data_IF_460924165518
#
_entry.id   IF_460924165518
#
_cell.length_a   1.000
_cell.length_b   1.000
_cell.length_c   1.000
_cell.angle_alpha   90.00
_cell.angle_beta   90.00
_cell.angle_gamma   90.00
#
_symmetry.space_group_name_H-M   'P 1'
#
loop_
_entity.id
_entity.type
_entity.pdbx_description
1 polymer ?
#
# COMPACT_ATOMS: atom_id res chain seq x y z
N UNK A 1 36.34 2.97 0.50
CA UNK A 1 35.99 4.09 -1.18
C UNK A 1 35.49 2.95 -2.08
N UNK A 2 36.73 2.69 -2.75
CA UNK A 2 36.91 1.36 -4.00
C UNK A 2 36.35 0.37 -3.46
N UNK A 3 36.34 -0.18 -2.88
CA UNK A 3 36.03 -1.65 -2.18
C UNK A 3 34.24 -1.25 -2.31
N UNK A 4 33.99 -0.24 -1.62
CA UNK A 4 32.06 -0.28 -1.44
C UNK A 4 31.69 0.19 -2.95
N UNK A 5 32.03 0.61 -4.11
CA UNK A 5 31.86 0.74 -5.60
C UNK A 5 31.61 -0.75 -6.11
N UNK A 6 33.03 -1.49 -5.79
CA UNK A 6 33.35 -2.58 -6.71
C UNK A 6 31.92 -3.65 -5.86
N UNK A 7 31.69 -3.58 -4.74
CA UNK A 7 30.46 -4.26 -4.00
C UNK A 7 29.37 -4.19 -4.69
N UNK A 8 28.98 -2.60 -5.00
CA UNK A 8 27.47 -1.93 -5.60
C UNK A 8 27.55 -2.60 -6.92
N UNK A 9 28.46 -2.37 -7.58
CA UNK A 9 28.73 -1.98 -9.31
C UNK A 9 29.03 -3.76 -9.96
N UNK A 10 29.21 -4.67 -8.81
CA UNK A 10 28.96 -5.52 -9.25
C UNK A 10 27.69 -6.45 -8.59
N UNK A 11 27.27 -6.08 -8.01
CA UNK A 11 25.56 -6.26 -7.09
C UNK A 11 24.83 -6.09 -8.69
N UNK A 12 24.57 -5.04 -8.88
CA UNK A 12 24.25 -4.55 -10.21
C UNK A 12 24.40 -5.35 -11.87
N UNK A 13 25.54 -5.42 -12.05
CA UNK A 13 25.84 -6.28 -12.84
C UNK A 13 25.37 -7.81 -13.16
N UNK A 14 25.33 -8.15 -11.63
CA UNK A 14 24.89 -9.34 -11.59
C UNK A 14 23.51 -9.67 -12.12
N UNK A 15 22.46 -8.50 -11.39
CA UNK A 15 21.15 -8.33 -11.76
C UNK A 15 20.87 -8.77 -9.87
N UNK A 16 21.56 -8.79 -8.90
CA UNK A 16 21.00 -8.58 -7.56
C UNK A 16 20.65 -7.95 -6.48
N UNK A 17 20.84 -6.49 -7.58
CA UNK A 17 20.70 -5.61 -6.86
C UNK A 17 19.57 -4.83 -6.39
N UNK A 18 18.98 -4.84 -5.22
CA UNK A 18 17.41 -3.97 -4.37
C UNK A 18 17.97 -2.76 -4.43
N UNK A 19 18.18 -2.02 -3.42
CA UNK A 19 18.49 -0.96 -2.79
C UNK A 19 20.03 -0.61 -2.22
N UNK A 20 20.11 0.36 -1.83
CA UNK A 20 21.06 1.02 -0.99
C UNK A 20 20.48 2.12 0.25
N UNK A 21 20.09 2.10 1.42
CA UNK A 21 19.34 3.07 2.52
C UNK A 21 20.25 3.39 2.98
N UNK A 22 20.88 4.87 3.08
CA UNK A 22 21.26 5.77 3.40
C UNK A 22 21.02 6.65 4.76
N UNK A 23 21.26 6.34 5.71
CA UNK A 23 20.83 6.93 6.96
C UNK A 23 21.57 8.00 8.15
N UNK A 24 20.86 8.33 8.60
CA UNK A 24 22.13 9.09 9.43
C UNK A 24 22.87 10.63 9.10
N UNK A 25 22.30 11.10 8.06
CA UNK A 25 22.44 12.40 7.02
C UNK A 25 23.35 13.90 7.98
N UNK A 26 24.64 14.16 7.61
CA UNK A 26 24.99 15.21 8.24
C UNK A 26 23.71 16.15 8.54
N UNK A 27 23.54 16.47 7.10
CA UNK A 27 22.08 17.54 6.80
C UNK A 27 20.77 16.83 7.67
N UNK A 28 20.47 18.04 8.82
CA UNK A 28 19.59 18.06 9.40
C UNK A 28 18.14 18.01 8.79
N UNK A 29 18.18 18.91 7.77
CA UNK A 29 16.65 18.78 6.72
C UNK A 29 16.33 17.14 6.10
N UNK A 30 16.99 16.42 6.13
CA UNK A 30 17.45 14.95 5.28
C UNK A 30 17.07 14.14 6.14
N UNK A 31 15.71 13.36 6.11
CA UNK A 31 15.88 11.90 7.12
C UNK A 31 17.15 10.65 6.34
N UNK A 32 16.80 10.76 5.05
CA UNK A 32 17.01 9.35 4.24
C UNK A 32 17.68 9.83 3.36
N UNK A 33 18.56 8.88 2.62
CA UNK A 33 18.32 8.34 1.01
C UNK A 33 18.06 7.52 0.79
N UNK A 34 17.31 7.07 -0.37
CA UNK A 34 16.90 5.59 -0.89
C UNK A 34 17.71 5.40 -2.50
N UNK A 35 18.21 4.42 -2.40
CA UNK A 35 18.56 4.54 -3.99
C UNK A 35 18.47 3.13 -4.61
N UNK A 36 17.64 3.19 -5.81
CA UNK A 36 17.18 1.89 -6.30
C UNK A 36 17.85 2.11 -7.95
N UNK A 37 17.64 0.70 -8.33
CA UNK A 37 17.24 0.27 -10.11
C UNK A 37 15.77 0.26 -10.36
N UNK A 38 15.52 0.73 -11.49
CA UNK A 38 14.25 0.54 -11.86
C UNK A 38 14.37 1.13 -13.39
N UNK A 39 13.05 0.16 -14.28
CA UNK A 39 13.10 0.93 -15.56
C UNK A 39 12.60 1.86 -15.87
N UNK A 40 13.04 2.86 -16.38
CA UNK A 40 11.96 3.64 -17.80
C UNK A 40 11.02 3.85 -17.73
N UNK A 41 10.09 4.51 -18.79
CA UNK A 41 9.09 4.16 -19.33
C UNK A 41 9.51 3.99 -21.32
N UNK A 42 10.89 4.16 -21.19
CA UNK A 42 11.28 3.60 -22.52
C UNK A 42 11.67 2.19 -22.52
N UNK A 43 11.71 1.72 -21.19
CA UNK A 43 12.18 0.07 -20.95
C UNK A 43 13.35 0.33 -20.50
N UNK A 44 14.39 1.21 -20.73
CA UNK A 44 15.61 1.46 -20.49
C UNK A 44 15.84 1.22 -18.53
N UNK A 45 17.24 0.72 -17.95
CA UNK A 45 17.60 0.97 -16.71
C UNK A 45 18.05 2.10 -16.24
N UNK A 46 17.44 2.74 -15.15
CA UNK A 46 17.97 3.83 -14.35
C UNK A 46 18.05 3.66 -13.33
N UNK A 47 18.83 4.78 -12.26
CA UNK A 47 19.02 4.78 -11.05
C UNK A 47 18.61 5.96 -10.71
N UNK A 48 17.86 5.83 -9.38
CA UNK A 48 17.42 6.95 -9.08
C UNK A 48 17.31 6.89 -7.54
N UNK A 49 17.61 7.72 -6.90
CA UNK A 49 18.31 8.36 -5.24
C UNK A 49 16.75 9.04 -4.77
N UNK A 50 15.95 8.65 -3.85
CA UNK A 50 15.11 9.49 -3.36
C UNK A 50 15.32 9.61 -1.71
N UNK A 51 15.44 11.47 -1.60
CA UNK A 51 15.63 11.91 -0.23
C UNK A 51 14.61 12.50 0.51
N UNK A 52 14.27 11.72 1.32
CA UNK A 52 13.15 11.79 2.19
C UNK A 52 13.25 13.01 2.85
N UNK A 53 12.80 14.04 3.21
CA UNK A 53 13.12 15.21 4.13
C UNK A 53 12.28 15.44 5.25
N UNK A 54 12.74 16.04 6.11
CA UNK A 54 12.32 15.66 7.22
C UNK A 54 10.59 16.32 7.45
N UNK A 55 10.12 17.13 6.87
CA UNK A 55 8.59 17.49 6.58
C UNK A 55 7.65 16.55 5.96
N UNK A 56 8.05 14.93 5.49
CA UNK A 56 7.57 14.27 4.86
C UNK A 56 7.91 13.94 3.20
N UNK A 57 8.32 14.90 2.51
CA UNK A 57 8.42 15.11 1.14
C UNK A 57 9.37 14.71 0.55
N UNK A 58 9.78 14.12 -0.57
CA UNK A 58 10.20 13.52 -1.21
C UNK A 58 11.02 13.96 -2.68
N UNK A 59 12.41 14.09 -2.81
CA UNK A 59 13.14 15.05 -3.58
C UNK A 59 13.98 13.34 -4.51
N UNK A 60 13.38 13.75 -5.51
CA UNK A 60 14.21 12.38 -6.92
C UNK A 60 15.30 12.91 -7.66
N UNK A 61 16.28 12.41 -7.65
CA UNK A 61 17.16 12.65 -8.69
C UNK A 61 17.78 11.38 -9.59
N UNK A 62 17.57 11.12 -10.74
CA UNK A 62 17.93 10.20 -11.48
C UNK A 62 19.33 10.28 -12.39
N UNK A 63 19.89 9.43 -12.13
CA UNK A 63 21.27 9.32 -13.33
C UNK A 63 21.82 7.68 -13.63
N UNK A 64 22.38 7.48 -14.84
CA UNK A 64 22.97 5.93 -15.41
C UNK A 64 22.70 5.28 -14.47
N UNK A 65 22.99 4.17 -14.56
CA UNK A 65 23.16 2.85 -13.85
C UNK A 65 24.71 2.90 -13.51
N UNK A 66 25.53 3.15 -14.49
CA UNK A 66 26.83 3.33 -14.68
C UNK A 66 27.42 4.00 -13.59
N UNK A 67 26.59 5.17 -13.36
CA UNK A 67 27.03 5.80 -12.16
C UNK A 67 26.66 5.18 -10.81
N UNK A 68 25.99 4.24 -10.77
CA UNK A 68 25.27 4.07 -9.21
C UNK A 68 26.08 4.04 -8.53
N UNK A 69 27.14 2.97 -8.41
CA UNK A 69 28.78 2.91 -7.13
C UNK A 69 29.03 4.15 -6.71
N UNK A 70 29.69 5.22 -7.89
CA UNK A 70 30.37 6.96 -7.92
C UNK A 70 28.87 7.10 -6.72
N UNK A 71 27.90 7.16 -7.27
CA UNK A 71 27.24 8.07 -6.56
C UNK A 71 26.63 7.54 -4.94
N UNK A 72 26.59 6.36 -4.60
CA UNK A 72 26.34 6.09 -3.50
C UNK A 72 28.16 6.49 -2.67
N UNK A 73 28.92 6.21 -3.34
CA UNK A 73 30.49 6.57 -2.75
C UNK A 73 30.04 7.95 -2.03
N UNK A 74 29.88 9.27 -3.23
CA UNK A 74 29.82 10.56 -3.14
C UNK A 74 28.77 11.22 -1.97
N UNK A 75 27.75 9.80 -1.88
CA UNK A 75 26.54 10.15 -0.86
C UNK A 75 27.08 9.77 0.99
N UNK A 76 28.15 8.73 0.94
CA UNK A 76 28.71 8.37 2.25
C UNK A 76 29.43 9.91 2.51
N UNK A 77 30.10 10.31 1.93
CA UNK A 77 30.11 11.60 2.52
C UNK A 77 29.33 12.27 3.60
N UNK A 78 28.38 12.35 2.92
CA UNK A 78 26.94 13.35 3.63
C UNK A 78 26.26 12.72 5.23
N UNK A 79 26.58 11.08 4.76
CA UNK A 79 25.75 9.84 5.73
C UNK A 79 26.44 9.59 6.58
N UNK A 80 26.26 8.57 7.89
CA UNK A 80 26.85 7.61 8.78
C UNK A 80 26.90 6.14 8.38
N UNK A 81 25.54 6.11 8.07
CA UNK A 81 25.80 4.34 7.46
C UNK A 81 25.22 4.36 5.90
N UNK A 82 25.21 3.14 5.33
CA UNK A 82 24.82 3.31 4.55
C UNK A 82 24.34 1.44 4.12
N UNK A 83 23.36 1.11 4.28
CA UNK A 83 22.91 -0.71 4.44
C UNK A 83 22.41 -0.88 2.66
N UNK A 84 23.28 -1.85 1.94
CA UNK A 84 23.13 -2.13 0.69
C UNK A 84 22.84 -3.68 0.35
N UNK A 85 21.27 -3.40 0.10
CA UNK A 85 19.99 -4.90 -0.29
C UNK A 85 20.73 -5.40 -1.30
N UNK A 86 21.08 -6.94 -1.26
CA UNK A 86 20.77 -7.53 -2.30
C UNK A 86 19.99 -8.93 -2.18
N UNK A 87 19.75 -9.59 -3.05
CA UNK A 87 18.76 -11.17 -3.15
C UNK A 87 19.82 -11.93 -2.90
N UNK A 88 21.08 -11.63 -2.93
CA UNK A 88 22.48 -12.69 -2.12
C UNK A 88 22.75 -12.11 -0.60
N UNK A 89 22.12 -11.11 0.26
CA UNK A 89 22.44 -10.81 1.28
C UNK A 89 22.84 -9.16 1.28
N UNK A 90 23.42 -8.47 2.27
CA UNK A 90 23.03 -7.49 2.77
C UNK A 90 24.73 -7.04 3.34
N UNK A 91 25.14 -5.91 2.63
CA UNK A 91 26.69 -4.99 3.33
C UNK A 91 25.90 -3.68 3.56
N UNK A 92 26.52 -3.75 4.95
CA UNK A 92 26.03 -2.61 6.05
C UNK A 92 27.56 -1.76 6.39
N UNK A 93 27.86 -0.26 5.93
CA UNK A 93 28.65 0.18 5.72
C UNK A 93 28.54 1.37 6.94
N UNK A 94 29.18 1.54 8.04
CA UNK A 94 29.52 2.50 8.87
C UNK A 94 30.29 3.80 8.63
N UNK A 95 30.28 4.92 9.14
CA UNK A 95 31.44 5.92 8.95
C UNK A 95 31.47 6.60 10.22
N UNK A 96 32.61 6.51 11.08
CA UNK A 96 32.82 7.24 12.04
C UNK A 96 32.91 8.44 12.13
N UNK A 97 32.98 9.40 13.35
CA UNK A 97 32.58 10.47 13.29
C UNK A 97 34.49 11.19 13.26
N UNK A 98 35.48 10.20 13.29
CA UNK A 98 36.84 10.40 13.04
C UNK A 98 37.23 9.74 11.64
N UNK A 99 36.87 9.81 11.00
CA UNK A 99 36.77 9.26 9.06
C UNK A 99 37.10 7.64 8.93
N UNK A 100 37.49 7.05 9.67
CA UNK A 100 37.50 5.55 9.46
C UNK A 100 36.11 4.64 9.13
N UNK A 101 36.32 3.98 7.77
CA UNK A 101 34.56 3.02 7.47
C UNK A 101 34.90 1.80 8.38
N UNK A 102 33.60 1.30 8.86
CA UNK A 102 33.72 -0.30 9.33
C UNK A 102 32.07 -0.60 7.65
N UNK A 103 32.94 -1.75 7.20
CA UNK A 103 32.38 -2.80 6.07
C UNK A 103 31.89 -3.80 6.63
N UNK A 104 30.61 -4.22 6.82
CA UNK A 104 30.27 -5.69 7.12
C UNK A 104 29.90 -6.38 5.89
N UNK A 105 30.73 -7.34 4.96
CA UNK A 105 30.17 -7.80 3.82
C UNK A 105 29.10 -8.58 4.27
N UNK A 106 28.22 -9.25 3.60
CA UNK A 106 27.69 -10.23 4.20
C UNK A 106 26.74 -10.83 2.73
N UNK A 107 27.50 -10.34 1.70
CA UNK A 107 26.90 -10.93 0.65
C UNK A 107 27.77 -11.96 -0.37
N UNK A 108 26.37 -12.85 -0.33
CA UNK A 108 27.52 -13.77 -1.06
C UNK A 108 28.12 -13.85 -2.31
N UNK A 109 29.15 -14.41 -2.70
CA UNK A 109 30.09 -14.35 -3.94
C UNK A 109 29.47 -15.43 -5.46
N UNK A 110 28.54 -16.21 -4.74
CA UNK A 110 27.54 -17.47 -5.56
C UNK A 110 25.49 -17.00 -4.69
N UNK A 111 25.31 -17.29 -6.32
CA UNK A 111 23.95 -17.14 -6.07
C UNK A 111 23.54 -15.87 -5.83
N UNK A 112 22.11 -15.72 -5.83
CA UNK A 112 21.33 -14.65 -5.50
C UNK A 112 20.25 -14.45 -6.94
N UNK A 113 18.72 -14.60 -6.46
CA UNK A 113 17.68 -14.68 -7.95
C UNK A 113 17.83 -13.14 -8.85
N UNK A 114 17.56 -12.91 -9.65
CA UNK A 114 17.51 -11.79 -10.25
C UNK A 114 16.75 -10.65 -9.11
N UNK A 115 17.04 -9.64 -8.90
CA UNK A 115 16.16 -8.17 -8.17
C UNK A 115 14.93 -7.82 -9.19
N UNK A 116 14.11 -8.11 -9.13
CA UNK A 116 13.22 -7.52 -9.53
C UNK A 116 13.22 -6.00 -9.62
N UNK A 117 13.26 -5.50 -10.80
CA UNK A 117 13.38 -4.07 -11.11
C UNK A 117 12.20 -3.24 -11.00
N UNK A 118 11.77 -2.17 -10.81
CA UNK A 118 10.26 -1.79 -10.45
C UNK A 118 9.96 -1.13 -11.91
N UNK A 119 9.20 -1.07 -12.63
CA UNK A 119 8.75 -0.27 -13.14
C UNK A 119 8.59 1.53 -12.44
N UNK A 120 9.33 2.99 -13.10
CA UNK A 120 8.80 3.82 -12.85
C UNK A 120 7.57 4.15 -12.71
N UNK A 121 6.71 3.55 -13.95
CA UNK A 121 5.48 3.47 -14.28
C UNK A 121 5.25 2.14 -13.76
N UNK A 122 4.97 2.39 -12.54
CA UNK A 122 4.01 1.31 -12.37
C UNK A 122 2.06 1.88 -13.02
N UNK A 123 2.21 1.36 -14.22
CA UNK A 123 1.02 1.50 -14.31
C UNK A 123 -0.06 1.69 -13.26
N UNK A 124 -0.41 2.67 -12.90
CA UNK A 124 -1.32 2.67 -11.27
C UNK A 124 -2.52 1.97 -11.99
N UNK A 125 -2.74 0.13 -12.11
CA UNK A 125 -3.91 0.18 -12.42
C UNK A 125 -4.86 0.73 -11.06
N UNK A 126 -5.74 1.52 -11.90
CA UNK A 126 -6.61 2.12 -11.27
C UNK A 126 -8.11 1.30 -11.28
N UNK A 127 -7.99 0.32 -10.12
CA UNK A 127 -9.12 0.04 -10.24
C UNK A 127 -10.45 -0.04 -9.81
N UNK A 128 -10.63 1.36 -9.78
CA UNK A 128 -11.78 2.59 -9.89
C UNK A 128 -11.27 3.60 -10.67
N UNK A 129 -12.49 3.56 -11.95
CA UNK A 129 -12.47 4.53 -13.02
C UNK A 129 -12.89 5.78 -11.84
N UNK A 130 -13.20 6.95 -12.76
CA UNK A 130 -13.75 8.01 -11.89
C UNK A 130 -15.23 8.30 -12.51
N UNK A 131 -16.08 7.79 -13.28
CA UNK A 131 -16.59 7.76 -13.70
C UNK A 131 -17.39 6.60 -12.93
N UNK A 132 -17.14 5.92 -12.41
CA UNK A 132 -17.73 4.74 -11.67
C UNK A 132 -19.01 4.81 -10.89
N UNK A 133 -20.49 4.21 -10.84
CA UNK A 133 -21.86 5.13 -10.57
C UNK A 133 -22.15 5.46 -9.36
N UNK A 134 -21.69 4.98 -8.22
CA UNK A 134 -21.35 5.42 -6.75
C UNK A 134 -20.81 6.66 -6.33
N UNK A 135 -19.65 7.48 -7.43
CA UNK A 135 -18.44 8.28 -6.93
C UNK A 135 -18.96 9.53 -7.11
N UNK A 136 -20.22 9.90 -8.03
CA UNK A 136 -21.23 10.76 -7.86
C UNK A 136 -22.03 10.98 -6.62
N UNK A 137 -23.02 10.25 -6.14
CA UNK A 137 -23.58 10.23 -5.19
C UNK A 137 -22.56 10.81 -3.82
N UNK A 138 -21.84 10.14 -3.75
CA UNK A 138 -20.81 10.58 -2.86
C UNK A 138 -19.64 11.38 -2.69
N UNK A 139 -20.37 12.07 -3.46
CA UNK A 139 -19.51 13.63 -4.01
C UNK A 139 -18.09 13.55 -4.17
N UNK A 140 -17.70 12.31 -4.93
CA UNK A 140 -16.20 12.39 -5.26
C UNK A 140 -15.89 12.24 -6.88
N UNK A 141 -16.94 12.37 -7.46
CA UNK A 141 -16.88 13.07 -9.14
C UNK A 141 -17.32 13.86 -9.23
N UNK A 142 -17.39 14.95 -10.63
CA UNK A 142 -18.91 15.67 -10.94
C UNK A 142 -19.72 14.65 -11.80
N UNK A 143 -20.54 15.73 -12.33
CA UNK A 143 -21.34 14.71 -13.36
C UNK A 143 -21.01 14.40 -14.21
N UNK A 144 -19.61 15.10 -15.14
CA UNK A 144 -18.89 14.89 -16.21
C UNK A 144 -18.37 13.80 -15.66
N UNK A 145 -17.98 12.76 -14.34
CA UNK A 145 -17.04 11.95 -14.51
C UNK A 145 -15.73 12.12 -14.05
N UNK A 146 -15.62 13.67 -13.30
CA UNK A 146 -14.35 13.74 -13.11
C UNK A 146 -14.11 14.32 -11.73
N UNK A 147 -12.99 13.63 -11.01
CA UNK A 147 -12.42 13.38 -9.43
C UNK A 147 -12.70 14.78 -9.68
N UNK A 148 -13.47 15.52 -8.55
CA UNK A 148 -13.32 16.90 -7.65
C UNK A 148 -12.41 16.97 -7.33
N UNK A 149 -11.36 18.33 -7.25
CA UNK A 149 -10.27 18.58 -6.85
C UNK A 149 -10.07 18.70 -5.22
N UNK A 150 -10.61 19.17 -4.39
CA UNK A 150 -11.20 18.54 -2.76
C UNK A 150 -11.11 16.89 -2.41
N UNK A 151 -11.73 16.11 -3.80
CA UNK A 151 -11.31 14.71 -3.14
C UNK A 151 -10.42 13.72 -3.71
N UNK A 152 -9.56 14.14 -4.72
CA UNK A 152 -8.56 13.54 -5.45
C UNK A 152 -7.32 12.95 -4.05
N UNK A 153 -7.54 13.68 -2.75
CA UNK A 153 -6.35 12.76 -2.24
C UNK A 153 -7.21 11.66 -1.55
N UNK A 154 -9.09 11.73 -1.35
CA UNK A 154 -9.25 10.36 -1.22
C UNK A 154 -9.99 9.44 -1.55
N UNK A 155 -9.99 9.85 -3.51
CA UNK A 155 -9.74 8.90 -4.42
C UNK A 155 -8.76 8.23 -4.74
N UNK A 156 -7.30 9.02 -4.50
CA UNK A 156 -5.98 8.20 -4.20
C UNK A 156 -6.26 7.23 -3.17
N UNK A 157 -6.14 6.81 -2.17
CA UNK A 157 -6.38 6.51 -0.82
C UNK A 157 -7.65 5.54 -1.06
N UNK A 158 -8.68 5.20 -1.79
CA UNK A 158 -9.42 4.42 -2.03
C UNK A 158 -8.89 3.28 -3.37
N UNK A 159 -8.39 3.84 -4.20
CA UNK A 159 -7.68 3.05 -5.72
C UNK A 159 -6.16 2.51 -4.44
N UNK A 160 -5.68 3.29 -3.37
CA UNK A 160 -4.70 2.59 -3.16
C UNK A 160 -5.05 0.81 -2.13
N UNK A 161 -6.15 1.35 -1.64
CA UNK A 161 -6.60 0.38 -0.54
C UNK A 161 -7.31 -0.92 -1.47
N UNK A 162 -7.76 -0.33 -2.51
CA UNK A 162 -8.16 -1.58 -3.85
C UNK A 162 -6.23 -2.04 -4.24
N UNK A 163 -5.64 -1.54 -4.22
CA UNK A 163 -4.13 -2.03 -4.97
C UNK A 163 -3.76 -3.23 -3.75
N UNK A 164 -4.13 -3.14 -2.21
CA UNK A 164 -3.62 -3.88 -1.37
C UNK A 164 -5.20 -5.23 -1.49
N UNK A 165 -6.10 -4.80 -1.47
CA UNK A 165 -7.13 -5.42 -2.13
C UNK A 165 -6.77 -6.82 -3.38
N UNK A 166 -6.22 -6.59 -3.75
CA UNK A 166 -5.38 -7.11 -5.12
C UNK A 166 -4.49 -8.19 -4.71
N UNK A 167 -3.90 -7.73 -3.46
CA UNK A 167 -2.70 -8.69 -3.12
C UNK A 167 -3.32 -9.82 -2.33
N UNK A 168 -4.44 -9.83 -2.19
CA UNK A 168 -5.32 -10.50 -1.23
C UNK A 168 -5.97 -11.50 -1.79
N UNK A 169 -6.81 -11.30 -3.19
CA UNK A 169 -7.70 -11.49 -3.89
C UNK A 169 -7.44 -13.04 -4.79
N UNK A 170 -6.08 -13.39 -4.42
CA UNK A 170 -6.30 -14.60 -4.98
C UNK A 170 -6.47 -15.56 -3.89
N UNK A 171 -6.01 -15.25 -2.57
CA UNK A 171 -6.42 -15.99 -1.35
C UNK A 171 -8.20 -16.19 -0.97
N UNK A 172 -9.18 -15.44 -1.86
CA UNK A 172 -10.06 -15.30 -1.71
C UNK A 172 -10.73 -16.79 -2.56
N UNK A 173 -12.21 -17.18 -2.12
CA UNK A 173 -13.02 -18.46 -3.08
C UNK A 173 -12.87 -18.43 -3.83
N UNK A 174 -12.57 -18.51 -5.35
CA UNK A 174 -12.49 -18.55 -6.59
C UNK A 174 -13.85 -18.80 -7.56
N UNK A 175 -14.31 -19.70 -6.70
CA UNK A 175 -15.86 -20.15 -6.98
C UNK A 175 -17.24 -19.85 -6.17
N UNK A 176 -18.39 -19.90 -7.02
CA UNK A 176 -19.18 -19.11 -6.20
C UNK A 176 -19.63 -17.57 -5.74
N UNK A 177 -20.70 -17.22 -5.01
CA UNK A 177 -20.57 -16.03 -4.44
C UNK A 177 -19.79 -15.97 -3.39
N UNK A 178 -19.24 -14.51 -3.42
CA UNK A 178 -18.74 -13.93 -2.14
C UNK A 178 -19.22 -13.42 -1.42
N UNK A 179 -19.61 -13.80 0.04
CA UNK A 179 -19.72 -13.16 1.51
C UNK A 179 -19.05 -12.22 1.26
N UNK A 180 -19.43 -10.74 1.72
CA UNK A 180 -18.76 -10.06 2.42
C UNK A 180 -19.41 -9.04 3.10
N UNK A 181 -18.34 -9.06 4.44
CA UNK A 181 -18.96 -8.33 5.63
C UNK A 181 -17.94 -7.18 5.80
N UNK A 182 -18.57 -5.51 5.50
CA UNK A 182 -17.42 -4.45 5.87
C UNK A 182 -18.26 -3.78 7.46
N UNK A 183 -17.72 -4.26 8.97
CA UNK A 183 -18.40 -4.31 10.18
C UNK A 183 -17.91 -2.91 10.48
N UNK A 184 -18.76 -1.74 10.47
CA UNK A 184 -18.69 -0.46 10.87
C UNK A 184 -18.40 0.75 9.82
N UNK A 185 -18.69 0.15 8.95
CA UNK A 185 -18.85 0.88 7.34
C UNK A 185 -18.82 2.22 7.37
N UNK A 186 -19.21 2.75 8.43
CA UNK A 186 -19.16 4.23 8.18
C UNK A 186 -20.18 5.12 7.18
N UNK A 187 -19.50 5.91 6.17
CA UNK A 187 -19.71 6.49 5.04
C UNK A 187 -19.69 5.46 4.53
N UNK A 188 -19.58 4.14 4.37
CA UNK A 188 -19.64 3.21 3.09
C UNK A 188 -19.15 3.74 2.06
N UNK A 189 -17.44 4.65 1.92
CA UNK A 189 -17.49 4.49 0.55
C UNK A 189 -16.28 3.49 0.10
N UNK A 190 -15.72 2.88 0.86
CA UNK A 190 -14.82 1.78 0.88
C UNK A 190 -15.46 0.14 0.38
N UNK A 191 -17.01 0.30 1.04
CA UNK A 191 -17.77 -1.06 0.94
C UNK A 191 -18.30 -0.74 -0.67
N UNK A 192 -18.23 0.53 -1.22
CA UNK A 192 -18.98 0.47 -2.68
C UNK A 192 -17.81 0.32 -3.93
N UNK A 193 -16.73 0.88 -3.33
CA UNK A 193 -15.52 0.76 -3.56
C UNK A 193 -14.78 -0.83 -3.79
N UNK A 194 -15.10 -1.55 -2.99
CA UNK A 194 -14.90 -3.13 -2.84
C UNK A 194 -15.91 -3.72 -3.61
N UNK A 195 -17.29 -3.14 -3.44
CA UNK A 195 -18.09 -4.08 -4.54
C UNK A 195 -18.11 -3.94 -5.65
N UNK A 196 -17.96 -2.84 -6.08
CA UNK A 196 -17.44 -2.34 -7.39
C UNK A 196 -16.16 -3.14 -8.39
N UNK A 197 -15.04 -3.18 -7.41
CA UNK A 197 -13.53 -4.10 -7.60
C UNK A 197 -14.11 -5.21 -7.78
N UNK A 198 -14.90 -5.88 -7.14
CA UNK A 198 -15.34 -7.51 -6.78
C UNK A 198 -15.76 -8.06 -8.14
N UNK A 199 -17.34 -6.85 -8.59
CA UNK A 199 -18.42 -7.01 -9.13
C UNK A 199 -17.86 -7.01 -10.70
N UNK A 200 -17.60 -5.62 -11.20
CA UNK A 200 -17.12 -5.16 -12.55
C UNK A 200 -15.78 -5.15 -12.73
N UNK A 201 -15.06 -5.21 -11.95
CA UNK A 201 -13.37 -5.75 -12.26
C UNK A 201 -13.06 -7.00 -12.01
N UNK A 202 -13.07 -7.68 -10.94
CA UNK A 202 -13.21 -9.06 -10.95
C UNK A 202 -14.06 -9.80 -11.37
N UNK A 203 -15.34 -9.49 -12.24
CA UNK A 203 -16.76 -10.29 -12.64
C UNK A 203 -17.19 -11.47 -11.97
N UNK A 204 -16.84 -10.72 -10.38
CA UNK A 204 -17.30 -12.26 -9.57
C UNK A 204 -18.99 -11.63 -8.71
N UNK A 205 -19.55 -12.98 -8.22
CA UNK A 205 -21.12 -12.65 -8.06
C UNK A 205 -20.44 -12.43 -6.40
N UNK A 206 -20.89 -11.08 -5.96
CA UNK A 206 -20.80 -10.66 -4.84
C UNK A 206 -22.12 -10.73 -3.65
N UNK A 207 -22.27 -11.10 -2.31
CA UNK A 207 -23.40 -10.74 -1.43
C UNK A 207 -22.96 -10.20 -0.46
N UNK A 208 -23.13 -8.26 -0.26
CA UNK A 208 -21.85 -7.81 0.59
C UNK A 208 -22.64 -7.23 1.34
N UNK A 209 -22.46 -6.83 2.79
CA UNK A 209 -23.26 -6.51 4.06
C UNK A 209 -22.32 -5.42 4.75
N UNK A 210 -22.86 -4.12 5.00
CA UNK A 210 -21.93 -3.17 5.32
C UNK A 210 -22.89 -2.77 6.46
N UNK A 211 -22.49 -2.67 7.75
CA UNK A 211 -22.98 -2.78 8.87
C UNK A 211 -22.70 -1.80 9.35
N UNK A 212 -23.52 -0.83 10.21
CA UNK A 212 -22.99 0.73 11.16
C UNK A 212 -24.41 1.17 12.17
N UNK A 213 -24.18 1.80 13.03
CA UNK A 213 -25.31 2.24 14.20
C UNK A 213 -25.59 3.21 13.81
N UNK A 214 -25.46 4.00 12.56
CA UNK A 214 -26.01 5.28 12.18
C UNK A 214 -26.87 5.35 11.40
N UNK A 215 -28.15 5.37 12.09
CA UNK A 215 -29.48 5.19 10.73
C UNK A 215 -29.21 6.05 9.49
N UNK A 216 -29.17 7.26 10.09
CA UNK A 216 -28.54 8.30 8.66
C UNK A 216 -27.72 7.83 7.82
N UNK A 217 -26.75 7.43 8.01
CA UNK A 217 -25.37 7.21 6.63
C UNK A 217 -25.66 5.14 6.33
N UNK A 218 -26.42 4.41 7.16
CA UNK A 218 -27.12 3.24 6.43
C UNK A 218 -28.36 3.71 5.42
N UNK A 219 -29.08 4.74 5.40
CA UNK A 219 -30.60 5.09 4.66
C UNK A 219 -29.55 5.58 3.25
N UNK A 220 -28.36 6.71 3.35
CA UNK A 220 -27.51 7.26 2.66
C UNK A 220 -27.23 6.21 1.63
N UNK A 221 -26.62 5.19 2.22
CA UNK A 221 -26.32 4.37 1.70
C UNK A 221 -26.92 3.21 0.95
N UNK A 222 -28.36 2.76 1.31
CA UNK A 222 -28.82 2.18 0.58
C UNK A 222 -29.50 2.97 -0.70
N UNK A 223 -29.72 4.18 -0.51
CA UNK A 223 -30.05 4.67 -1.48
C UNK A 223 -29.25 4.96 -2.52
N UNK A 224 -27.95 5.02 -2.16
CA UNK A 224 -26.83 5.26 -3.34
C UNK A 224 -26.73 3.61 -3.86
N UNK A 225 -26.67 2.52 -2.71
CA UNK A 225 -26.60 1.48 -3.37
C UNK A 225 -28.07 1.55 -4.93
N UNK A 226 -28.77 1.35 -4.49
CA UNK A 226 -30.08 1.14 -5.55
C UNK A 226 -29.80 2.66 -6.50
N UNK A 227 -29.72 3.75 -6.52
CA UNK A 227 -29.60 4.24 -7.79
C UNK A 227 -28.46 4.00 -8.45
N UNK A 228 -27.08 3.40 -7.82
CA UNK A 228 -25.98 2.78 -8.44
C UNK A 228 -26.13 1.29 -9.15
N UNK A 229 -27.15 0.84 -8.89
CA UNK A 229 -27.36 -0.51 -9.50
C UNK A 229 -26.72 -1.54 -8.43
N UNK A 230 -26.09 -1.82 -7.45
CA UNK A 230 -25.34 -2.32 -6.63
C UNK A 230 -26.32 -3.23 -6.01
N UNK A 231 -26.61 -4.40 -6.54
CA UNK A 231 -28.04 -5.20 -6.06
C UNK A 231 -27.82 -6.18 -5.17
N UNK A 232 -26.42 -7.04 -5.14
CA UNK A 232 -25.86 -7.74 -3.90
C UNK A 232 -24.72 -6.61 -2.80
N UNK A 233 -25.40 -4.97 -2.51
CA UNK A 233 -24.47 -4.51 -1.50
C UNK A 233 -26.32 -4.20 -0.43
N UNK A 234 -25.96 -4.76 0.47
CA UNK A 234 -26.79 -4.28 1.17
C UNK A 234 -26.64 -3.90 2.36
N UNK A 235 -27.46 -2.55 3.26
CA UNK A 235 -27.10 -1.60 4.61
C UNK A 235 -27.45 -2.64 5.95
N UNK A 236 -27.26 -2.57 6.98
CA UNK A 236 -28.04 -3.17 8.13
C UNK A 236 -27.63 -2.26 8.93
N UNK A 237 -28.88 -1.55 9.37
CA UNK A 237 -28.27 -0.44 10.56
C UNK A 237 -28.59 -1.38 12.04
N UNK A 238 -27.19 -1.52 12.66
CA UNK A 238 -27.44 -2.48 13.91
C UNK A 238 -26.17 -2.26 14.76
N UNK A 239 -25.99 -3.14 15.48
CA UNK A 239 -24.66 -3.43 16.51
C UNK A 239 -24.18 -4.49 16.16
N UNK A 240 -22.87 -4.50 15.45
CA UNK A 240 -21.95 -5.13 14.90
C UNK A 240 -22.02 -6.63 15.96
N UNK A 241 -22.07 -6.54 17.13
CA UNK A 241 -22.01 -7.25 18.11
C UNK A 241 -23.20 -8.72 17.64
N UNK A 242 -24.47 -8.18 17.27
CA UNK A 242 -25.54 -8.62 17.61
C UNK A 242 -25.88 -9.50 15.53
N UNK A 243 -25.01 -8.48 14.66
CA UNK A 243 -25.23 -9.06 13.85
C UNK A 243 -24.75 -10.30 13.07
N UNK A 244 -25.05 -11.51 12.30
CA UNK A 244 -25.04 -12.68 12.40
C UNK A 244 -25.24 -12.76 10.26
N UNK A 245 -23.64 -13.23 9.81
CA UNK A 245 -23.62 -12.80 8.59
C UNK A 245 -24.65 -14.29 8.09
N UNK A 246 -24.95 -14.01 6.58
CA UNK A 246 -26.14 -15.47 6.27
C UNK A 246 -25.28 -16.51 5.84
N UNK A 247 -24.15 -16.56 5.27
CA UNK A 247 -23.22 -17.48 5.53
C UNK A 247 -21.48 -17.01 5.92
N UNK A 248 -20.92 -17.85 6.13
CA UNK A 248 -19.33 -17.46 6.29
C UNK A 248 -18.41 -16.33 5.40
N UNK A 249 -18.06 -15.52 6.05
CA UNK A 249 -17.46 -14.80 5.33
C UNK A 249 -16.39 -15.03 4.21
N UNK A 250 -16.16 -14.81 3.11
CA UNK A 250 -15.08 -14.71 2.22
C UNK A 250 -14.25 -14.25 2.51
N UNK A 251 -14.44 -12.77 2.82
CA UNK A 251 -13.81 -11.25 3.35
C UNK A 251 -14.25 -10.58 4.31
N UNK A 252 -13.65 -10.10 5.37
CA UNK A 252 -14.47 -9.59 6.59
C UNK A 252 -13.55 -8.10 6.76
N UNK A 253 -14.02 -6.65 6.29
CA UNK A 253 -13.60 -5.63 6.67
C UNK A 253 -13.70 -5.09 7.58
N UNK A 254 -12.42 -4.69 8.55
CA UNK A 254 -12.64 -2.89 9.35
C UNK A 254 -12.01 -1.93 9.31
N UNK A 255 -12.57 -1.11 8.29
CA UNK A 255 -12.10 -0.01 8.05
C UNK A 255 -11.97 1.45 8.87
N UNK A 256 -13.30 1.07 9.55
CA UNK A 256 -13.82 2.13 10.50
C UNK A 256 -13.68 2.34 11.85
N UNK A 257 -13.50 0.89 12.23
CA UNK A 257 -13.91 0.65 13.50
C UNK A 257 -12.57 1.57 14.61
N UNK A 258 -12.74 1.73 15.56
CA UNK A 258 -11.69 2.59 16.16
C UNK A 258 -11.72 1.86 17.65
N UNK A 259 -10.84 1.96 18.54
CA UNK A 259 -10.46 1.45 19.60
C UNK A 259 -11.17 0.07 19.49
N UNK A 260 -11.43 0.01 20.76
CA UNK A 260 -12.56 -1.58 21.03
C UNK A 260 -13.17 -1.77 20.31
N UNK A 261 -13.80 -1.26 19.15
CA UNK A 261 -14.86 -1.75 18.31
C UNK A 261 -13.76 -2.57 17.06
N UNK A 262 -12.31 -2.08 16.97
CA UNK A 262 -11.62 -3.12 16.17
C UNK A 262 -11.60 -4.48 16.83
N UNK A 263 -11.23 -4.49 17.98
CA UNK A 263 -10.97 -5.98 18.86
C UNK A 263 -12.29 -7.04 18.53
N UNK A 264 -13.44 -6.29 19.02
CA UNK A 264 -14.73 -6.83 18.73
C UNK A 264 -15.12 -7.40 17.56
N UNK A 265 -14.24 -6.19 16.23
CA UNK A 265 -14.90 -7.28 14.75
C UNK A 265 -13.76 -7.90 14.59
N UNK A 266 -12.56 -8.10 15.02
CA UNK A 266 -11.64 -9.25 14.80
C UNK A 266 -12.16 -10.56 15.75
N UNK A 267 -12.80 -10.59 17.04
CA UNK A 267 -13.22 -11.44 17.25
C UNK A 267 -14.20 -12.16 16.77
N UNK A 268 -15.28 -11.38 15.99
CA UNK A 268 -16.49 -11.83 15.01
C UNK A 268 -15.76 -12.14 13.97
N UNK A 269 -14.73 -11.94 13.43
CA UNK A 269 -14.39 -12.28 12.21
C UNK A 269 -13.54 -14.17 12.23
N UNK A 270 -13.15 -13.95 13.82
CA UNK A 270 -12.82 -15.36 13.70
C UNK A 270 -14.19 -16.05 14.03
N UNK A 271 -15.15 -16.26 15.25
CA UNK A 271 -15.93 -16.60 15.19
C UNK A 271 -16.93 -16.86 13.87
N UNK A 272 -17.02 -16.01 13.12
CA UNK A 272 -17.44 -16.11 11.30
C UNK A 272 -16.85 -17.20 10.74
N UNK A 273 -15.73 -17.90 11.13
CA UNK A 273 -14.68 -18.16 10.25
C UNK A 273 -13.95 -17.61 8.88
N UNK A 274 -13.97 -15.99 9.06
CA UNK A 274 -13.57 -15.56 7.65
C UNK A 274 -12.51 -16.12 6.98
N UNK A 275 -12.58 -16.09 5.77
CA UNK A 275 -11.46 -16.01 5.01
C UNK A 275 -10.27 -15.14 5.22
N UNK A 276 -10.26 -14.54 5.22
CA UNK A 276 -9.77 -13.22 4.49
C UNK A 276 -10.49 -12.19 5.82
N UNK A 277 -9.59 -11.56 6.91
CA UNK A 277 -9.65 -10.31 7.00
C UNK A 277 -8.61 -9.31 7.45
N UNK A 278 -9.23 -7.72 6.62
CA UNK A 278 -8.34 -6.66 6.39
C UNK A 278 -9.34 -5.49 7.27
N UNK A 279 -8.09 -5.53 8.14
CA UNK A 279 -8.32 -4.52 9.50
C UNK A 279 -7.73 -3.06 9.10
N UNK A 280 -7.68 -1.71 9.59
CA UNK A 280 -7.18 -0.85 9.70
C UNK A 280 -7.33 0.10 10.98
N UNK A 281 -6.67 -0.60 12.03
CA UNK A 281 -6.92 0.44 12.81
C UNK A 281 -6.37 1.77 12.94
N UNK A 282 -7.67 2.59 13.30
CA UNK A 282 -7.25 4.21 13.32
C UNK A 282 -6.73 4.94 14.38
N UNK A 283 -6.51 4.23 15.64
CA UNK A 283 -6.88 5.41 17.08
C UNK A 283 -6.09 4.23 17.89
N UNK A 284 -5.51 4.21 19.07
CA UNK A 284 -5.35 3.33 20.18
C UNK A 284 -5.34 4.54 21.29
N UNK A 285 -6.36 5.31 21.68
CA UNK A 285 -6.21 6.62 22.48
C UNK A 285 -5.99 5.72 23.79
N UNK A 286 -6.72 4.32 24.45
CA UNK A 286 -6.57 3.95 25.73
C UNK A 286 -5.44 3.53 26.02
N UNK A 287 -4.22 3.22 25.20
CA UNK A 287 -2.71 2.79 25.22
C UNK A 287 -2.13 4.54 26.19
N UNK A 288 -2.22 5.39 25.71
CA UNK A 288 -2.17 6.31 26.04
C UNK A 288 -2.57 7.66 26.98
N UNK A 289 -3.94 6.33 27.81
CA UNK A 289 -4.71 7.82 29.24
C UNK A 289 -4.02 7.07 30.47
#
# INVERSE_FOLDING_TARGET
MQDIKDIVDNAASRGIYKKTVLSRSTDKAIKRCTVTLFRSAGGETEAQCEYLLQDGKAVHENLPPARLGERICELLGAYRQADILTTAGSCTVMVSRSGPMHVKNGIKADGGEQAVLRSHDRDKQRFLTPDAPFLRPLGISDGNGRVLDSRRSKYRQINRFLELLDDVYPKLPQKGILTVCDLCCGKSILAFAVYHYLTAVRGREVDMYGVDLKPDVIELSERIARESGCTGLHFVCGDVSRFEPPAPPSLLLSLHACDTATDLVLSLAVKYRAKVIRSTPCCHLEIFS
#
